data_IF_022541650058
#
_entry.id   IF_022541650058
#
_cell.length_a   1.000
_cell.length_b   1.000
_cell.length_c   1.000
_cell.angle_alpha   90.00
_cell.angle_beta   90.00
_cell.angle_gamma   90.00
#
_symmetry.space_group_name_H-M   'P 1'
#
loop_
_entity.id
_entity.type
_entity.pdbx_description
1 polymer ?
#
# COMPACT_ATOMS: atom_id res chain seq x y z
N UNK A 1 -19.90 17.96 -8.31
CA UNK A 1 -19.73 17.11 -7.16
C UNK A 1 -18.76 15.94 -7.50
N UNK A 2 -19.67 14.94 -8.33
CA UNK A 2 -18.97 14.20 -8.94
C UNK A 2 -17.79 13.97 -9.59
N UNK A 3 -17.33 15.32 -10.35
CA UNK A 3 -16.47 15.88 -11.28
C UNK A 3 -15.40 16.26 -10.42
N UNK A 4 -15.94 16.93 -9.41
CA UNK A 4 -14.74 17.47 -8.48
C UNK A 4 -14.03 16.95 -7.32
N UNK A 5 -14.23 15.36 -6.96
CA UNK A 5 -13.91 14.70 -6.09
C UNK A 5 -13.13 13.70 -7.51
N UNK A 6 -13.71 13.24 -8.62
CA UNK A 6 -12.68 12.65 -9.41
C UNK A 6 -11.45 13.49 -10.13
N UNK A 7 -11.57 14.72 -10.09
CA UNK A 7 -10.26 15.63 -10.33
C UNK A 7 -9.32 15.99 -9.61
N UNK A 8 -10.02 16.05 -7.74
CA UNK A 8 -9.26 16.26 -6.77
C UNK A 8 -8.28 14.59 -6.29
N UNK A 9 -9.11 13.19 -6.97
CA UNK A 9 -8.36 12.18 -7.03
C UNK A 9 -7.35 11.71 -7.92
N UNK A 10 -7.62 12.72 -9.16
CA UNK A 10 -6.65 12.19 -10.37
C UNK A 10 -5.19 13.31 -9.86
N UNK A 11 -5.70 14.35 -9.51
CA UNK A 11 -4.76 15.70 -8.93
C UNK A 11 -3.82 14.61 -7.89
N UNK A 12 -4.39 14.32 -6.95
CA UNK A 12 -3.52 13.53 -5.68
C UNK A 12 -2.57 12.13 -5.93
N UNK A 13 -3.00 11.49 -7.66
CA UNK A 13 -2.13 10.27 -7.83
C UNK A 13 -1.18 10.63 -8.77
N UNK A 14 -1.12 11.93 -9.67
CA UNK A 14 -0.03 12.30 -10.28
C UNK A 14 0.84 13.04 -9.09
N UNK A 15 0.28 13.95 -7.85
CA UNK A 15 1.24 14.38 -6.75
C UNK A 15 2.31 13.38 -6.57
N UNK A 16 1.35 12.24 -5.56
CA UNK A 16 2.07 10.90 -5.13
C UNK A 16 3.19 10.43 -6.27
N UNK A 17 2.44 10.15 -7.65
CA UNK A 17 3.40 9.75 -8.77
C UNK A 17 4.44 10.64 -8.98
N UNK A 18 4.79 11.68 -8.59
CA UNK A 18 5.90 12.61 -9.08
C UNK A 18 6.75 12.67 -7.63
N UNK A 19 6.13 12.58 -6.52
CA UNK A 19 6.92 12.30 -5.09
C UNK A 19 7.32 10.97 -5.75
N UNK A 20 7.06 9.80 -5.92
CA UNK A 20 7.49 8.83 -6.14
C UNK A 20 7.41 7.83 -4.91
N UNK A 21 5.55 8.27 -4.53
CA UNK A 21 5.17 7.39 -3.21
C UNK A 21 4.23 6.43 -3.85
N UNK A 22 3.85 5.50 -3.54
CA UNK A 22 3.10 4.32 -3.73
C UNK A 22 1.81 4.89 -2.44
N UNK A 23 0.62 4.44 -3.41
CA UNK A 23 -0.45 4.65 -2.46
C UNK A 23 -1.73 3.49 -2.70
N UNK A 24 -1.51 3.09 -0.89
CA UNK A 24 -2.17 1.61 -1.11
C UNK A 24 -3.84 2.35 -0.30
N UNK A 25 -4.72 1.38 -0.63
CA UNK A 25 -6.50 1.85 -0.04
C UNK A 25 -7.54 0.95 0.34
N UNK A 26 -7.37 0.41 1.59
CA UNK A 26 -7.41 -0.60 2.01
C UNK A 26 -9.48 -0.69 2.98
N UNK A 27 -10.30 -0.95 1.75
CA UNK A 27 -11.69 -1.13 1.95
C UNK A 27 -12.34 -2.28 2.97
N UNK A 28 -12.23 -1.65 5.02
CA UNK A 28 -12.31 -2.46 5.81
C UNK A 28 -13.74 -3.74 5.35
N UNK A 29 -14.89 -2.83 4.24
CA UNK A 29 -16.10 -3.62 4.27
C UNK A 29 -16.26 -4.55 3.44
N UNK A 30 -15.26 -4.43 2.45
CA UNK A 30 -15.28 -5.58 1.33
C UNK A 30 -13.71 -5.81 0.88
N UNK A 31 -12.86 -5.96 1.84
CA UNK A 31 -12.17 -6.24 2.21
C UNK A 31 -10.71 -6.28 0.60
N UNK A 32 -11.45 -5.09 0.16
CA UNK A 32 -10.40 -4.71 -1.22
C UNK A 32 -9.26 -3.98 -1.20
N UNK A 33 -8.34 -4.23 -1.69
CA UNK A 33 -7.35 -3.00 -1.72
C UNK A 33 -7.10 -2.66 -2.79
N UNK A 34 -6.68 -1.21 -3.11
CA UNK A 34 -6.16 -0.49 -4.26
C UNK A 34 -4.71 -0.01 -4.11
N UNK A 35 -3.95 -0.34 -4.88
CA UNK A 35 -2.50 -0.30 -5.14
C UNK A 35 -2.30 0.68 -6.34
N UNK A 36 -1.93 2.05 -5.86
CA UNK A 36 -1.59 2.88 -7.06
C UNK A 36 -0.72 2.36 -8.17
N UNK A 37 -0.53 2.86 -9.50
CA UNK A 37 0.43 2.33 -10.42
C UNK A 37 1.94 2.57 -9.93
N UNK A 38 2.50 3.83 -8.94
CA UNK A 38 3.76 3.75 -8.48
C UNK A 38 4.04 2.89 -7.86
N UNK A 39 2.74 2.08 -6.73
CA UNK A 39 3.18 1.21 -5.66
C UNK A 39 3.90 0.04 -6.94
N UNK A 40 3.40 -0.54 -6.83
CA UNK A 40 3.62 -1.78 -8.47
C UNK A 40 5.09 -1.51 -8.84
N UNK A 41 5.40 -0.32 -9.63
CA UNK A 41 6.30 0.37 -10.34
C UNK A 41 7.48 0.22 -9.35
N UNK A 42 7.52 0.34 -7.83
CA UNK A 42 8.43 0.47 -6.86
C UNK A 42 8.83 -1.15 -6.57
N UNK A 43 7.82 -1.86 -7.25
CA UNK A 43 8.58 -3.17 -6.77
C UNK A 43 8.43 -4.26 -8.21
N UNK A 44 8.42 -3.60 -9.16
CA UNK A 44 8.70 -4.35 -10.62
C UNK A 44 7.62 -5.33 -11.17
N UNK A 45 6.42 -4.56 -10.91
CA UNK A 45 5.56 -5.36 -11.52
C UNK A 45 4.72 -4.48 -12.67
N UNK A 46 4.00 -5.10 -12.97
CA UNK A 46 3.06 -4.07 -14.14
C UNK A 46 1.77 -3.90 -13.09
N UNK A 47 1.46 -3.22 -13.46
CA UNK A 47 -0.09 -2.56 -13.05
C UNK A 47 -1.28 -3.90 -12.76
N UNK A 48 -1.76 -4.54 -11.73
CA UNK A 48 -2.85 -5.69 -12.14
C UNK A 48 -1.87 -6.80 -12.11
N UNK A 49 -0.60 -6.90 -12.29
CA UNK A 49 -0.21 -8.43 -12.48
C UNK A 49 -0.41 -9.37 -11.59
N UNK A 50 -0.20 -9.19 -10.43
CA UNK A 50 -0.68 -9.78 -9.03
C UNK A 50 -2.31 -9.96 -8.47
N UNK A 51 -2.90 -11.00 -8.30
CA UNK A 51 -4.35 -10.78 -7.65
C UNK A 51 -4.03 -9.47 -6.28
N UNK A 52 -4.67 -9.20 -5.86
CA UNK A 52 -4.59 -7.96 -4.96
C UNK A 52 -5.28 -8.60 -3.36
N UNK A 53 -5.74 -9.48 -3.36
CA UNK A 53 -6.09 -10.56 -2.03
C UNK A 53 -5.07 -10.86 -1.45
N UNK A 54 -4.83 -10.06 -0.57
CA UNK A 54 -3.97 -10.10 0.59
C UNK A 54 -2.38 -9.84 0.43
N UNK A 55 -2.24 -8.82 -0.95
CA UNK A 55 -0.68 -9.04 -1.76
C UNK A 55 0.21 -8.66 -0.72
N UNK A 56 -0.12 -7.27 -0.27
CA UNK A 56 1.11 -7.04 0.80
C UNK A 56 1.58 -7.82 1.74
N UNK A 57 0.77 -8.66 2.35
CA UNK A 57 0.79 -9.85 3.10
C UNK A 57 1.86 -10.81 2.94
N UNK A 58 1.36 -11.13 1.65
CA UNK A 58 2.08 -12.15 0.52
C UNK A 58 3.88 -11.74 -0.11
N UNK A 59 4.06 -10.26 0.13
CA UNK A 59 5.21 -9.62 -0.45
C UNK A 59 5.75 -9.45 0.96
N UNK A 60 4.87 -9.67 2.06
CA UNK A 60 6.02 -8.76 3.49
C UNK A 60 7.04 -9.61 3.44
N UNK A 61 7.92 -9.49 3.92
CA UNK A 61 8.94 -10.40 4.21
C UNK A 61 9.09 -11.08 5.97
N UNK A 62 9.04 -12.33 6.14
CA UNK A 62 7.95 -13.11 7.42
C UNK A 62 8.89 -12.82 8.77
N UNK A 63 9.64 -12.16 8.81
CA UNK A 63 10.12 -11.33 9.88
C UNK A 63 9.21 -10.11 10.67
N UNK A 64 8.92 -9.69 9.44
CA UNK A 64 8.35 -8.49 9.02
C UNK A 64 6.22 -8.46 9.50
N UNK A 65 6.37 -9.92 8.68
CA UNK A 65 4.74 -9.79 9.14
C UNK A 65 4.04 -9.61 10.18
N UNK A 66 4.58 -10.43 11.15
CA UNK A 66 3.83 -10.06 12.51
C UNK A 66 3.81 -8.44 13.36
N UNK A 67 4.79 -7.78 13.05
CA UNK A 67 5.14 -6.19 13.15
C UNK A 67 3.85 -5.28 12.43
N UNK A 68 3.68 -5.60 11.53
CA UNK A 68 2.73 -4.93 10.03
C UNK A 68 1.49 -5.76 10.45
N UNK A 69 0.91 -6.88 10.62
CA UNK A 69 -0.42 -7.29 11.39
C UNK A 69 -0.57 -6.29 12.52
N UNK A 70 -0.11 -6.44 13.52
CA UNK A 70 -0.06 -5.53 14.97
C UNK A 70 -0.49 -4.04 14.77
N UNK A 71 0.34 -3.30 13.89
CA UNK A 71 0.61 -2.22 13.80
C UNK A 71 -0.97 -1.99 13.08
N UNK A 72 -1.65 -2.40 12.14
CA UNK A 72 -2.51 -2.72 11.22
C UNK A 72 -3.83 -2.44 12.49
N UNK A 73 -3.95 -3.35 13.17
CA UNK A 73 -4.54 -3.65 14.04
C UNK A 73 -5.05 -2.72 15.10
N UNK A 74 -4.04 -2.25 15.52
CA UNK A 74 -3.63 -1.30 16.74
C UNK A 74 -4.48 0.03 15.80
N UNK A 75 -4.66 0.41 14.54
CA UNK A 75 -4.89 1.32 14.38
C UNK A 75 -6.63 0.93 13.99
N UNK A 76 -6.78 -0.11 13.37
CA UNK A 76 -8.40 -0.46 13.33
C UNK A 76 -8.86 -0.28 14.60
N UNK A 77 -8.11 -0.56 15.94
CA UNK A 77 -8.47 -0.37 16.69
C UNK A 77 -8.93 0.96 17.31
N UNK A 78 -8.54 2.09 16.81
CA UNK A 78 -8.78 3.34 17.35
C UNK A 78 -7.31 3.52 18.30
N UNK A 79 -6.66 2.73 18.66
CA UNK A 79 -5.28 2.84 19.41
C UNK A 79 -4.21 3.91 18.91
N UNK A 80 -4.22 4.11 17.44
CA UNK A 80 -3.23 4.84 17.06
C UNK A 80 -4.09 5.96 15.80
N UNK A 81 -3.43 6.83 15.48
CA UNK A 81 -4.35 8.23 14.51
C UNK A 81 -3.97 7.37 13.27
N UNK A 82 -2.57 6.69 13.03
CA UNK A 82 -1.96 6.54 11.96
C UNK A 82 -1.30 5.19 11.78
N UNK A 83 -0.77 4.81 10.82
CA UNK A 83 -0.02 3.63 10.75
C UNK A 83 1.33 4.45 10.28
N UNK A 84 2.28 3.72 11.25
CA UNK A 84 4.01 4.05 10.48
C UNK A 84 4.57 2.83 11.29
N UNK A 85 4.60 2.02 9.70
CA UNK A 85 5.63 0.89 9.99
C UNK A 85 6.74 0.91 8.88
N UNK A 86 8.20 0.07 9.59
CA UNK A 86 8.72 -0.25 8.10
C UNK A 86 8.99 -1.42 8.06
N UNK A 87 8.95 -2.11 6.86
CA UNK A 87 9.06 -3.21 6.43
C UNK A 87 9.42 -3.62 5.11
N UNK A 88 9.89 -4.62 4.66
CA UNK A 88 10.64 -5.24 3.31
C UNK A 88 9.48 -5.64 2.77
N UNK A 89 9.17 -5.47 1.81
CA UNK A 89 8.35 -6.42 0.41
C UNK A 89 9.45 -6.58 -0.62
N UNK A 90 8.94 -7.71 -0.97
CA UNK A 90 9.44 -8.67 -2.14
C UNK A 90 9.16 -8.21 -3.87
N UNK A 91 10.62 -7.62 -4.44
CA UNK A 91 10.67 -7.16 -5.32
C UNK A 91 10.58 -8.07 -6.32
N UNK A 92 9.76 -8.19 -7.63
CA UNK A 92 9.82 -8.95 -8.75
C UNK A 92 10.44 -9.74 -9.11
N UNK A 93 12.11 -9.04 -8.84
CA UNK A 93 13.35 -9.92 -9.49
C UNK A 93 13.99 -10.68 -8.12
N UNK A 94 12.97 -10.88 -6.30
CA UNK A 94 13.28 -11.49 -5.68
C UNK A 94 14.00 -10.46 -4.80
N UNK A 95 14.72 -9.77 -4.59
CA UNK A 95 15.01 -8.70 -3.82
C UNK A 95 14.19 -8.05 -2.60
N UNK A 96 14.68 -7.84 -1.63
CA UNK A 96 13.83 -6.79 -0.77
C UNK A 96 13.94 -5.55 -0.55
N UNK A 97 12.56 -5.01 -0.76
CA UNK A 97 12.91 -3.32 -0.80
C UNK A 97 12.23 -2.78 0.43
N UNK A 98 13.17 -1.93 1.17
CA UNK A 98 12.49 -1.29 2.19
C UNK A 98 11.37 -0.22 1.94
N UNK A 99 10.29 -0.67 2.74
CA UNK A 99 9.35 0.81 2.27
C UNK A 99 8.91 0.89 4.13
N UNK A 100 8.26 2.45 3.94
CA UNK A 100 7.50 2.95 5.05
C UNK A 100 6.30 2.81 4.57
N UNK A 101 5.51 2.48 5.64
CA UNK A 101 4.13 2.42 5.53
C UNK A 101 3.19 3.44 6.76
N UNK A 102 2.46 4.17 5.81
CA UNK A 102 2.16 5.08 7.03
C UNK A 102 0.66 4.97 6.54
#
# INVERSE_FOLDING_TARGET
MADDTKRNGEFWALALDRAQLGLWDWNLATGDCYYSPTWWKMLGYAEGELDTSDLWLKLTHPDDCERALASGDRHIAGDTESIETELRLKHKDGRWVWVLDR
#
